data_IF_945271760833
#
_entry.id   IF_945271760833
#
_cell.length_a   1.000
_cell.length_b   1.000
_cell.length_c   1.000
_cell.angle_alpha   90.00
_cell.angle_beta   90.00
_cell.angle_gamma   90.00
#
_symmetry.space_group_name_H-M   'P 1'
#
loop_
_entity.id
_entity.type
_entity.pdbx_description
1 polymer ?
#
# COMPACT_ATOMS: atom_id res chain seq x y z
N UNK A 1 -16.33 19.74 3.64
CA UNK A 1 -14.99 19.81 3.10
C UNK A 1 -14.89 17.73 2.28
N UNK A 2 -14.33 17.74 1.39
CA UNK A 2 -13.92 15.99 1.18
C UNK A 2 -12.51 15.78 1.64
N UNK A 3 -13.35 14.57 2.99
CA UNK A 3 -12.02 14.44 3.78
C UNK A 3 -11.04 12.92 2.44
N UNK A 4 -9.94 12.68 2.95
CA UNK A 4 -9.49 12.07 2.47
C UNK A 4 -8.88 10.53 3.48
N UNK A 5 -9.71 9.23 3.72
CA UNK A 5 -9.18 8.46 4.42
C UNK A 5 -7.80 7.39 4.10
N UNK A 6 -7.13 7.34 4.47
CA UNK A 6 -6.13 6.59 4.19
C UNK A 6 -5.12 5.69 5.20
N UNK A 7 -4.59 4.80 5.02
CA UNK A 7 -3.96 3.53 5.76
C UNK A 7 -2.23 3.81 5.25
N UNK A 8 -1.35 3.60 6.32
CA UNK A 8 -0.09 3.23 6.04
C UNK A 8 0.17 2.24 6.62
N UNK A 9 0.68 0.95 6.16
CA UNK A 9 0.98 -0.32 6.47
C UNK A 9 2.15 -0.38 6.74
N UNK A 10 3.14 -0.10 7.78
CA UNK A 10 4.22 -0.17 7.86
C UNK A 10 4.98 -0.38 9.30
N UNK A 11 5.48 -1.15 9.05
CA UNK A 11 6.08 -2.19 8.28
C UNK A 11 4.65 -3.65 8.12
N UNK A 12 4.79 -3.91 7.06
CA UNK A 12 3.74 -4.77 6.76
C UNK A 12 4.48 -6.32 7.10
N UNK A 13 3.75 -6.52 8.52
CA UNK A 13 4.14 -7.43 9.40
C UNK A 13 3.69 -9.26 8.91
N UNK A 14 2.17 -9.28 7.94
CA UNK A 14 1.73 -10.40 7.82
C UNK A 14 0.70 -10.38 6.58
N UNK A 15 0.18 -11.12 5.77
CA UNK A 15 -0.95 -10.86 4.90
C UNK A 15 -2.05 -10.38 5.39
N UNK A 16 -2.29 -8.76 4.93
CA UNK A 16 -3.67 -8.04 5.07
C UNK A 16 -4.99 -8.62 4.44
N UNK A 17 -5.80 -8.85 4.86
CA UNK A 17 -7.38 -9.17 5.31
C UNK A 17 -7.78 -8.09 3.91
N UNK A 18 -8.18 -8.38 2.74
CA UNK A 18 -8.43 -6.49 2.02
C UNK A 18 -9.82 -6.29 2.14
N UNK A 19 -10.67 -7.22 3.15
CA UNK A 19 -12.15 -6.29 3.59
C UNK A 19 -11.66 -5.21 4.77
N UNK A 20 -10.40 -5.31 5.15
CA UNK A 20 -9.79 -3.92 5.93
C UNK A 20 -9.53 -2.53 5.32
N UNK A 21 -10.14 -2.35 3.75
CA UNK A 21 -9.20 -1.21 2.93
C UNK A 21 -10.60 -0.97 2.26
N UNK A 22 -11.68 -1.57 2.60
CA UNK A 22 -13.47 -1.06 1.56
C UNK A 22 -13.52 0.69 1.64
N UNK A 23 -13.02 0.83 2.92
CA UNK A 23 -13.76 2.29 2.79
C UNK A 23 -12.57 3.51 3.01
N UNK A 24 -11.23 3.06 2.46
CA UNK A 24 -10.34 4.07 2.60
C UNK A 24 -9.90 4.03 0.96
N UNK A 25 -9.45 5.50 0.60
CA UNK A 25 -9.45 6.03 -0.73
C UNK A 25 -7.99 6.24 -0.62
N UNK A 26 -6.60 5.55 -0.13
CA UNK A 26 -5.43 5.56 -0.58
C UNK A 26 -4.91 4.51 0.53
N UNK A 27 -3.40 4.09 0.08
CA UNK A 27 -2.82 2.38 0.88
C UNK A 27 -1.45 3.17 0.33
N UNK A 28 -0.96 3.11 1.42
CA UNK A 28 0.65 3.25 1.61
C UNK A 28 1.55 1.72 2.23
N UNK A 29 2.27 1.10 1.58
CA UNK A 29 2.57 -0.11 2.19
C UNK A 29 4.47 0.08 2.39
N UNK A 30 4.92 -0.47 3.02
CA UNK A 30 6.05 -0.53 3.32
C UNK A 30 7.21 -1.59 4.26
N UNK A 31 7.94 -2.19 4.11
CA UNK A 31 8.88 -2.96 4.62
C UNK A 31 9.75 -2.23 6.21
N UNK A 32 10.00 -2.83 6.45
CA UNK A 32 10.65 -3.23 7.81
C UNK A 32 11.95 -2.67 7.37
N UNK A 33 12.51 -1.35 7.98
CA UNK A 33 13.99 -1.08 7.36
C UNK A 33 14.81 -1.03 8.32
N UNK A 34 16.20 -1.07 8.13
CA UNK A 34 17.49 -1.48 8.88
C UNK A 34 17.46 -2.59 8.82
N UNK A 35 19.26 -2.77 10.10
CA UNK A 35 19.71 -3.97 10.05
C UNK A 35 18.96 -4.78 11.57
N UNK A 36 17.67 -4.85 12.08
CA UNK A 36 17.15 -5.52 13.07
C UNK A 36 16.91 -7.20 12.81
N UNK A 37 17.53 -7.60 14.02
CA UNK A 37 17.55 -9.00 13.86
C UNK A 37 16.29 -9.72 14.49
N UNK A 38 15.43 -10.60 13.53
CA UNK A 38 14.58 -11.23 13.89
C UNK A 38 13.72 -10.34 12.91
N UNK A 39 13.89 -8.78 12.03
CA UNK A 39 13.00 -7.93 11.33
C UNK A 39 11.80 -9.10 10.38
N UNK A 40 10.49 -8.87 10.06
CA UNK A 40 9.96 -9.66 9.14
C UNK A 40 10.33 -9.49 7.66
N UNK A 41 10.55 -10.04 6.91
CA UNK A 41 10.91 -9.85 5.69
C UNK A 41 9.20 -10.22 4.86
N UNK A 42 8.80 -9.26 4.17
CA UNK A 42 7.24 -9.18 3.47
C UNK A 42 7.43 -10.23 2.78
N UNK A 43 6.25 -11.24 2.59
CA UNK A 43 6.11 -11.85 1.52
C UNK A 43 6.04 -10.95 -0.01
N UNK A 44 6.31 -11.54 -0.98
CA UNK A 44 5.78 -11.18 -2.06
C UNK A 44 4.60 -11.54 -2.34
N UNK A 45 3.70 -12.22 -2.60
CA UNK A 45 1.90 -12.73 -2.87
C UNK A 45 1.20 -11.53 -1.47
N UNK A 46 1.72 -11.01 -0.76
CA UNK A 46 1.08 -10.27 0.43
C UNK A 46 0.94 -8.72 0.00
N UNK A 47 2.33 -8.42 -0.89
CA UNK A 47 2.30 -7.74 -1.61
C UNK A 47 1.09 -7.32 -2.81
N UNK A 48 1.35 -8.54 -3.75
CA UNK A 48 0.95 -8.84 -4.93
C UNK A 48 -0.81 -8.43 -4.49
N UNK A 49 -1.06 -9.50 -3.23
CA UNK A 49 -2.34 -9.45 -2.56
C UNK A 49 -3.04 -8.22 -2.99
N UNK A 50 -2.58 -7.17 -2.04
CA UNK A 50 -2.66 -5.73 -1.68
C UNK A 50 -3.27 -5.01 -3.12
N UNK A 51 -2.17 -5.17 -3.76
CA UNK A 51 -1.87 -4.32 -5.30
C UNK A 51 -3.07 -4.90 -5.96
N UNK A 52 -3.41 -6.03 -6.37
CA UNK A 52 -4.38 -6.55 -7.07
C UNK A 52 -5.79 -6.02 -6.49
N UNK A 53 -6.47 -5.78 -5.24
CA UNK A 53 -7.01 -5.88 -4.62
C UNK A 53 -7.46 -4.08 -4.94
N UNK A 54 -6.52 -3.15 -4.54
CA UNK A 54 -6.91 -1.88 -4.41
C UNK A 54 -6.90 -1.36 -6.42
N UNK A 55 -6.34 -2.13 -7.28
CA UNK A 55 -6.44 -2.05 -8.49
C UNK A 55 -7.58 -2.46 -8.76
N UNK A 56 -8.27 -3.44 -8.42
CA UNK A 56 -9.52 -4.21 -8.63
C UNK A 56 -10.79 -2.99 -7.96
N UNK A 57 -10.29 -2.11 -7.06
CA UNK A 57 -11.36 -1.07 -6.26
C UNK A 57 -10.96 0.08 -6.95
N UNK A 58 -10.03 0.64 -7.78
CA UNK A 58 -9.98 1.65 -7.90
C UNK A 58 -9.29 2.54 -6.79
N UNK A 59 -9.09 1.82 -5.51
CA UNK A 59 -7.85 2.55 -4.94
C UNK A 59 -6.63 3.22 -5.12
N UNK A 60 -5.48 3.57 -5.09
CA UNK A 60 -4.75 4.40 -5.74
C UNK A 60 -3.80 3.63 -4.34
N UNK A 61 -2.27 2.42 -4.42
CA UNK A 61 -2.02 2.26 -4.03
C UNK A 61 0.03 2.79 -4.15
N UNK A 62 0.34 3.37 -3.11
CA UNK A 62 2.25 3.45 -3.11
C UNK A 62 2.82 2.61 -2.42
N UNK A 63 4.09 1.56 -3.19
CA UNK A 63 4.94 1.20 -2.11
C UNK A 63 5.62 1.71 -1.92
N UNK A 64 6.57 1.71 -1.09
CA UNK A 64 7.41 2.09 -0.40
C UNK A 64 9.08 1.63 -0.92
N UNK A 65 10.04 2.40 -1.41
CA UNK A 65 11.44 1.73 -2.02
C UNK A 65 11.95 0.67 -1.24
N UNK A 66 11.52 0.54 0.37
CA UNK A 66 11.70 -0.63 0.97
C UNK A 66 11.37 -1.99 0.80
N UNK A 67 10.25 -2.14 0.01
CA UNK A 67 9.61 -3.17 -0.47
C UNK A 67 10.38 -3.62 -2.14
N UNK A 68 11.38 -2.74 -2.88
CA UNK A 68 12.16 -3.01 -4.42
C UNK A 68 12.59 -3.96 -4.74
N UNK A 69 13.06 -4.76 -3.37
CA UNK A 69 14.10 -5.87 -3.20
C UNK A 69 12.91 -7.37 -2.73
N UNK A 70 11.53 -6.86 -2.98
CA UNK A 70 10.67 -8.09 -2.58
C UNK A 70 9.54 -8.25 -3.80
N UNK A 71 9.21 -6.77 -4.14
CA UNK A 71 8.08 -6.67 -5.10
C UNK A 71 8.65 -5.84 -5.91
N UNK A 72 9.64 -5.77 -7.13
CA UNK A 72 10.61 -4.46 -7.94
C UNK A 72 9.42 -4.24 -9.30
N UNK A 73 8.22 -4.20 -8.96
CA UNK A 73 7.36 -3.65 -9.93
C UNK A 73 6.95 -2.37 -9.14
N UNK A 74 7.16 -0.83 -10.04
CA UNK A 74 6.97 0.22 -9.49
C UNK A 74 5.88 0.51 -9.32
N UNK A 75 5.19 0.88 -8.56
CA UNK A 75 3.62 1.31 -8.06
C UNK A 75 3.48 2.20 -7.26
N UNK A 76 3.45 3.80 -7.53
CA UNK A 76 3.37 5.04 -6.66
C UNK A 76 2.14 5.43 -7.01
N UNK A 77 1.29 5.18 -6.71
CA UNK A 77 -0.26 5.85 -7.39
C UNK A 77 -0.48 6.53 -6.00
N UNK A 78 -1.09 7.73 -6.56
CA UNK A 78 -1.46 8.83 -5.57
C UNK A 78 -3.16 9.08 -5.74
N UNK A 79 -4.10 9.47 -4.80
CA UNK A 79 -5.94 10.08 -5.00
C UNK A 79 -5.68 11.18 -5.96
N UNK A 80 -6.78 11.00 -6.67
CA UNK A 80 -7.10 12.16 -7.41
C UNK A 80 -7.28 13.11 -6.64
N UNK A 81 -6.63 14.46 -6.55
CA UNK A 81 -6.89 15.60 -6.48
C UNK A 81 -7.83 15.80 -7.08
N UNK A 82 -9.02 15.83 -7.57
CA UNK A 82 -10.23 16.60 -7.99
C UNK A 82 -10.10 18.34 -7.20
N UNK A 83 -9.22 18.78 -8.22
CA UNK A 83 -9.20 20.35 -9.19
C UNK A 83 -10.07 19.63 -9.94
N UNK A 84 -10.83 19.20 -10.43
CA UNK A 84 -12.35 18.71 -11.35
C UNK A 84 -12.66 20.06 -10.95
N UNK A 85 -12.66 21.64 -11.15
CA UNK A 85 -13.48 22.72 -11.09
C UNK A 85 -14.52 22.74 -12.12
N UNK A 86 -15.45 22.90 -11.55
CA UNK A 86 -16.49 23.66 -12.55
C UNK A 86 -15.78 24.89 -13.05
#
# INVERSE_FOLDING_TARGET
GKYLYFVSIEPILEKVNPLDLIFLDWVIVGAETGKRKGRVIPKKEWIKSLVDYCRENDIPIYLKNSLRGIYPVETKEFPETELKLF
#
